data_IF_323176014212
#
_entry.id   IF_323176014212
#
_cell.length_a   1.000
_cell.length_b   1.000
_cell.length_c   1.000
_cell.angle_alpha   90.00
_cell.angle_beta   90.00
_cell.angle_gamma   90.00
#
_symmetry.space_group_name_H-M   'P 1'
#
loop_
_entity.id
_entity.type
_entity.pdbx_description
1 polymer ?
#
# COMPACT_ATOMS: atom_id res chain seq x y z
N UNK A 1 39.15 10.27 22.66
CA UNK A 1 39.26 11.45 22.87
C UNK A 1 38.56 12.04 23.67
N UNK A 2 38.56 12.40 24.69
CA UNK A 2 37.63 13.96 25.53
C UNK A 2 37.68 14.97 25.21
N UNK A 3 36.71 15.64 25.23
CA UNK A 3 36.80 17.27 25.02
C UNK A 3 35.69 17.51 26.47
N UNK A 4 36.42 17.80 27.44
CA UNK A 4 35.89 18.76 28.50
C UNK A 4 36.05 19.62 27.90
N UNK A 5 35.08 21.06 29.07
CA UNK A 5 35.59 21.98 29.38
C UNK A 5 34.01 22.88 29.39
N UNK A 6 33.52 23.35 30.63
CA UNK A 6 33.44 24.51 31.75
C UNK A 6 31.90 25.29 31.37
N UNK A 7 30.97 24.92 32.31
CA UNK A 7 31.30 25.76 33.49
C UNK A 7 30.85 27.28 33.35
N UNK A 8 29.63 27.81 33.41
CA UNK A 8 29.63 29.28 33.88
C UNK A 8 28.17 29.61 34.87
N UNK A 9 28.61 29.92 36.12
CA UNK A 9 27.87 30.62 37.24
C UNK A 9 26.91 31.55 36.60
N UNK A 10 26.13 32.09 37.15
CA UNK A 10 25.47 33.29 37.46
C UNK A 10 24.32 33.56 38.46
N UNK A 11 24.22 34.18 39.29
CA UNK A 11 24.03 33.84 40.80
C UNK A 11 22.68 34.99 40.63
N UNK A 12 21.45 34.56 41.97
CA UNK A 12 21.15 35.34 42.84
C UNK A 12 19.78 37.02 42.27
N UNK A 13 18.78 36.58 42.71
CA UNK A 13 18.19 37.28 43.28
C UNK A 13 16.98 36.95 44.43
N UNK A 14 16.88 37.18 45.67
CA UNK A 14 16.57 37.26 47.10
C UNK A 14 14.61 38.12 46.54
N UNK A 15 13.76 37.47 47.10
CA UNK A 15 12.63 37.78 46.46
C UNK A 15 11.82 37.56 48.28
N UNK A 16 11.67 37.85 48.77
CA UNK A 16 11.30 37.71 50.31
C UNK A 16 9.75 38.21 50.05
N UNK A 17 8.69 37.15 49.75
CA UNK A 17 7.06 37.67 50.20
C UNK A 17 6.42 36.75 51.20
N UNK A 18 6.23 37.25 52.80
CA UNK A 18 5.35 36.97 53.08
C UNK A 18 3.95 36.58 53.10
N UNK A 19 3.34 35.82 52.44
CA UNK A 19 1.83 36.19 52.37
C UNK A 19 1.04 34.89 53.36
N UNK A 20 0.29 35.90 53.93
CA UNK A 20 -0.84 35.25 55.14
C UNK A 20 -1.13 34.04 54.86
N UNK A 21 -1.71 33.27 55.53
CA UNK A 21 -2.29 31.79 55.69
C UNK A 21 -4.14 32.66 56.08
N UNK A 22 -4.32 32.56 55.05
CA UNK A 22 -6.01 32.78 55.29
C UNK A 22 -6.37 31.50 55.29
N UNK A 23 -7.14 30.51 56.36
CA UNK A 23 -7.56 29.38 56.78
C UNK A 23 -9.22 29.60 56.36
N UNK A 24 -9.29 28.92 54.47
CA UNK A 24 -10.02 28.67 53.78
C UNK A 24 -11.07 27.82 54.59
N UNK A 25 -12.48 27.97 54.75
CA UNK A 25 -13.12 27.55 55.70
C UNK A 25 -13.31 25.74 54.59
N UNK A 26 -13.68 24.46 55.67
CA UNK A 26 -13.71 23.52 54.57
C UNK A 26 -15.12 23.21 53.95
N UNK A 27 -14.68 23.33 52.53
CA UNK A 27 -15.84 23.33 51.68
C UNK A 27 -15.98 21.64 51.14
N UNK A 28 -17.06 21.09 52.04
CA UNK A 28 -17.73 19.92 51.68
C UNK A 28 -18.19 20.09 50.32
N UNK A 29 -17.64 20.01 49.38
CA UNK A 29 -18.00 19.79 48.02
C UNK A 29 -18.05 18.52 47.28
N UNK A 30 -18.52 17.22 47.61
CA UNK A 30 -18.38 16.10 46.83
C UNK A 30 -18.01 16.28 45.12
N UNK A 31 -17.07 16.40 45.02
CA UNK A 31 -16.65 16.97 43.13
C UNK A 31 -17.11 15.78 42.96
N UNK A 32 -18.68 15.37 42.49
CA UNK A 32 -18.69 13.98 41.48
C UNK A 32 -18.28 14.67 40.41
N UNK A 33 -17.37 13.20 40.64
CA UNK A 33 -16.44 12.96 39.07
C UNK A 33 -16.74 12.86 38.02
N UNK A 34 -16.66 13.73 36.94
CA UNK A 34 -17.07 14.09 35.87
C UNK A 34 -16.82 13.35 35.42
N UNK A 35 -17.66 11.89 34.89
CA UNK A 35 -17.93 11.08 34.43
C UNK A 35 -17.40 10.89 32.85
N UNK A 36 -15.60 10.79 32.27
CA UNK A 36 -15.12 11.33 31.34
C UNK A 36 -16.40 10.53 30.16
N UNK A 37 -16.29 10.66 29.42
CA UNK A 37 -16.86 10.59 28.10
C UNK A 37 -16.96 8.97 27.86
N UNK A 38 -18.25 7.71 27.81
CA UNK A 38 -17.75 6.45 27.64
C UNK A 38 -17.18 6.74 26.00
N UNK A 39 -16.28 5.52 25.93
CA UNK A 39 -15.05 6.10 24.58
C UNK A 39 -15.83 5.33 23.49
N UNK A 40 -15.82 5.62 22.50
CA UNK A 40 -16.55 4.93 21.34
C UNK A 40 -15.70 4.32 20.54
N UNK A 41 -15.42 2.92 20.15
CA UNK A 41 -14.58 2.35 19.14
C UNK A 41 -15.00 2.28 17.91
N UNK A 42 -15.48 2.70 17.14
CA UNK A 42 -16.46 2.91 16.04
C UNK A 42 -15.18 2.69 14.77
N UNK A 43 -14.80 4.15 15.12
CA UNK A 43 -13.68 4.30 14.07
C UNK A 43 -12.49 3.58 14.34
N UNK A 44 -12.29 2.31 15.35
CA UNK A 44 -10.94 2.22 15.44
C UNK A 44 -11.27 0.32 15.01
N UNK A 45 -12.65 0.16 15.01
CA UNK A 45 -13.19 -1.23 14.64
C UNK A 45 -13.80 -1.30 12.93
N UNK A 46 -13.84 -0.13 12.66
CA UNK A 46 -13.65 0.41 11.35
C UNK A 46 -12.45 0.62 10.41
N UNK A 47 -11.47 0.78 11.06
CA UNK A 47 -10.22 0.93 10.44
C UNK A 47 -9.24 -0.69 10.56
N UNK A 48 -10.02 -1.30 11.51
CA UNK A 48 -9.58 -2.60 11.59
C UNK A 48 -10.11 -3.56 10.60
N UNK A 49 -11.65 -3.29 10.08
CA UNK A 49 -12.62 -4.06 8.91
C UNK A 49 -11.88 -3.86 7.46
N UNK A 50 -11.37 -2.24 7.69
CA UNK A 50 -10.98 -1.68 6.26
C UNK A 50 -9.50 -2.35 6.01
N UNK A 51 -8.32 -2.95 7.13
CA UNK A 51 -7.19 -3.19 6.88
C UNK A 51 -7.23 -4.51 6.57
N UNK A 52 -8.01 -5.23 7.27
CA UNK A 52 -8.36 -6.87 7.16
C UNK A 52 -9.06 -7.09 5.28
N UNK A 53 -9.73 -6.21 4.91
CA UNK A 53 -10.66 -6.19 3.70
C UNK A 53 -9.38 -6.00 2.93
N UNK A 54 -8.26 -5.15 2.90
CA UNK A 54 -7.40 -4.85 2.02
C UNK A 54 -6.16 -5.93 2.08
N UNK A 55 -5.97 -7.01 3.21
CA UNK A 55 -4.95 -7.76 3.34
C UNK A 55 -5.57 -8.85 2.55
N UNK A 56 -7.07 -8.99 2.68
CA UNK A 56 -7.79 -10.35 1.97
C UNK A 56 -7.16 -10.05 0.15
N UNK A 57 -7.51 -8.97 -0.18
CA UNK A 57 -7.50 -8.06 -1.53
C UNK A 57 -6.00 -8.04 -2.01
N UNK A 58 -5.09 -8.15 -1.39
CA UNK A 58 -3.31 -8.22 -1.53
C UNK A 58 -2.81 -9.64 -1.24
N UNK A 59 -3.41 -10.53 -0.76
CA UNK A 59 -2.67 -11.35 -0.35
C UNK A 59 -2.14 -12.27 -1.62
N UNK A 60 -2.41 -12.09 -2.75
CA UNK A 60 -1.62 -13.29 -3.84
C UNK A 60 -1.46 -12.20 -4.83
N UNK A 61 -1.13 -11.09 -4.54
CA UNK A 61 -0.01 -9.94 -5.33
C UNK A 61 0.83 -9.45 -4.96
N UNK A 62 1.08 -8.92 -3.35
CA UNK A 62 2.71 -9.20 -2.38
C UNK A 62 2.97 -9.97 -2.26
N UNK A 63 4.60 -10.08 -2.29
CA UNK A 63 5.29 -10.61 -1.55
C UNK A 63 5.10 -10.67 -0.11
N UNK A 64 5.25 -11.48 0.69
CA UNK A 64 4.69 -11.94 2.05
C UNK A 64 2.99 -12.37 2.34
N UNK A 65 2.69 -12.25 3.18
CA UNK A 65 0.88 -12.49 4.01
C UNK A 65 0.82 -11.69 4.56
N UNK A 66 0.40 -10.50 3.48
CA UNK A 66 -0.54 -9.71 4.45
C UNK A 66 -1.48 -9.96 5.30
N UNK A 67 -2.36 -11.39 5.25
CA UNK A 67 -3.06 -11.93 5.67
C UNK A 67 -2.65 -12.33 7.32
N UNK A 68 -1.74 -12.94 7.09
CA UNK A 68 -0.78 -13.28 8.15
C UNK A 68 -0.35 -11.93 9.35
N UNK A 69 0.03 -10.92 8.88
CA UNK A 69 0.52 -10.06 9.37
C UNK A 69 -0.57 -9.20 9.85
N UNK A 70 -2.20 -9.44 9.81
CA UNK A 70 -3.22 -9.36 9.89
C UNK A 70 -4.28 -9.59 10.83
N UNK A 71 -3.16 -11.18 11.31
CA UNK A 71 -3.86 -12.73 12.10
C UNK A 71 -4.76 -12.46 13.31
N UNK A 72 -3.54 -10.97 14.17
CA UNK A 72 -4.16 -10.16 15.12
C UNK A 72 -5.59 -9.88 15.36
N UNK A 73 -5.72 -9.35 14.29
CA UNK A 73 -7.24 -8.62 13.72
C UNK A 73 -8.35 -9.70 13.99
N UNK A 74 -7.94 -10.79 13.39
CA UNK A 74 -8.99 -12.27 13.41
C UNK A 74 -9.24 -12.43 14.92
N UNK A 75 -8.49 -12.59 15.52
CA UNK A 75 -8.02 -12.76 16.96
C UNK A 75 -8.22 -12.20 18.12
N UNK A 76 -8.61 -10.83 17.53
CA UNK A 76 -9.53 -9.88 18.67
C UNK A 76 -11.21 -10.02 18.09
N UNK A 77 -11.36 -10.13 16.83
CA UNK A 77 -12.99 -10.10 16.39
C UNK A 77 -13.75 -11.45 17.24
N UNK A 78 -12.74 -12.71 17.11
CA UNK A 78 -12.65 -13.99 18.11
C UNK A 78 -13.17 -13.67 19.60
N UNK A 79 -12.41 -13.34 19.96
CA UNK A 79 -12.47 -12.56 21.68
C UNK A 79 -13.51 -12.34 22.20
N UNK A 80 -14.17 -11.38 20.94
CA UNK A 80 -15.41 -10.46 21.27
C UNK A 80 -16.59 -11.81 20.57
N UNK A 81 -16.08 -12.70 20.30
CA UNK A 81 -17.27 -13.72 20.03
C UNK A 81 -17.71 -13.14 18.71
N UNK A 82 -17.25 -12.13 17.79
CA UNK A 82 -17.18 -12.09 16.76
C UNK A 82 -17.40 -12.65 15.88
N UNK A 83 -17.49 -12.56 14.36
CA UNK A 83 -17.29 -12.98 13.02
C UNK A 83 -16.18 -12.02 12.75
N UNK A 84 -15.27 -13.18 11.90
CA UNK A 84 -13.73 -11.97 11.42
C UNK A 84 -14.74 -11.62 10.16
N UNK A 85 -14.50 -10.07 9.16
CA UNK A 85 -14.95 -9.80 8.30
C UNK A 85 -14.13 -10.38 7.18
N UNK A 86 -14.49 -11.25 6.17
CA UNK A 86 -14.21 -11.74 4.90
C UNK A 86 -14.20 -11.09 3.82
N UNK A 87 -14.73 -10.03 4.01
CA UNK A 87 -15.12 -9.05 2.54
C UNK A 87 -14.04 -8.49 1.64
N UNK A 88 -13.74 -8.64 0.65
CA UNK A 88 -12.71 -8.26 -0.26
C UNK A 88 -13.07 -6.90 -0.87
N UNK A 89 -12.20 -5.93 -1.54
CA UNK A 89 -12.27 -4.20 -1.88
C UNK A 89 -12.51 -4.77 -3.57
N UNK A 90 -13.76 -4.86 -3.63
CA UNK A 90 -13.84 -5.76 -5.16
C UNK A 90 -13.27 -4.10 -5.87
N UNK A 91 -13.48 -2.68 -5.61
CA UNK A 91 -12.93 -1.26 -6.72
C UNK A 91 -10.99 -1.80 -6.83
N UNK A 92 -10.92 -2.02 -5.45
CA UNK A 92 -9.44 -2.51 -5.71
C UNK A 92 -8.62 -3.66 -6.57
N UNK A 93 -9.57 -4.84 -6.57
CA UNK A 93 -9.60 -5.76 -6.94
C UNK A 93 -9.46 -5.36 -8.66
N UNK A 94 -10.77 -4.63 -8.62
CA UNK A 94 -10.50 -4.38 -10.51
C UNK A 94 -9.29 -3.55 -10.80
N UNK A 95 -8.80 -2.50 -10.16
CA UNK A 95 -7.75 -1.69 -10.55
C UNK A 95 -6.34 -2.97 -10.41
N UNK A 96 -6.11 -3.34 -9.55
CA UNK A 96 -5.11 -4.46 -9.98
C UNK A 96 -5.28 -5.34 -10.81
N UNK A 97 -6.57 -5.98 -11.05
CA UNK A 97 -6.63 -6.96 -12.30
C UNK A 97 -6.17 -6.03 -13.82
N UNK A 98 -7.44 -5.13 -14.07
CA UNK A 98 -6.40 -4.20 -15.05
C UNK A 98 -5.31 -3.45 -15.34
N UNK A 99 -4.53 -3.49 -14.14
CA UNK A 99 -3.09 -2.86 -13.95
C UNK A 99 -2.10 -4.13 -14.01
N UNK A 100 -2.48 -5.40 -14.17
CA UNK A 100 -1.82 -6.65 -14.32
C UNK A 100 -2.17 -7.08 -15.50
N UNK A 101 -3.26 -7.04 -16.05
CA UNK A 101 -3.17 -6.98 -17.78
C UNK A 101 -2.81 -5.92 -18.98
N UNK A 102 -2.39 -4.43 -18.28
CA UNK A 102 -1.76 -4.52 -18.84
C UNK A 102 -0.41 -3.60 -18.74
N UNK A 103 0.27 -4.26 -17.88
CA UNK A 103 1.64 -4.41 -18.08
C UNK A 103 2.06 -5.81 -19.10
N UNK A 104 1.12 -6.91 -18.67
CA UNK A 104 1.15 -8.56 -19.43
C UNK A 104 1.03 -7.99 -20.73
N UNK A 105 0.24 -7.21 -21.34
CA UNK A 105 0.02 -6.38 -22.85
C UNK A 105 1.33 -5.58 -22.96
N UNK A 106 2.08 -4.80 -21.94
CA UNK A 106 3.12 -3.80 -22.62
C UNK A 106 4.26 -4.92 -23.12
N UNK A 107 4.44 -5.60 -21.53
CA UNK A 107 5.24 -6.73 -22.28
C UNK A 107 5.48 -7.70 -23.54
N UNK A 108 3.35 -8.35 -23.15
CA UNK A 108 3.76 -8.77 -25.24
C UNK A 108 4.20 -7.86 -26.49
N UNK A 109 3.31 -7.31 -26.16
CA UNK A 109 4.00 -6.12 -27.69
C UNK A 109 5.56 -5.50 -27.68
N UNK A 110 6.20 -5.36 -26.51
CA UNK A 110 7.55 -5.37 -26.66
C UNK A 110 8.64 -6.49 -27.36
N UNK A 111 7.98 -7.93 -26.75
CA UNK A 111 8.70 -9.25 -27.33
C UNK A 111 8.19 -9.57 -28.73
N UNK A 112 6.53 -9.03 -28.99
CA UNK A 112 6.19 -8.95 -30.43
C UNK A 112 7.02 -8.59 -31.06
N UNK A 113 7.51 -6.81 -30.98
CA UNK A 113 8.27 -6.22 -31.77
C UNK A 113 9.52 -6.60 -31.84
N UNK A 114 9.97 -7.29 -31.28
CA UNK A 114 11.55 -8.13 -30.76
C UNK A 114 11.94 -9.09 -31.80
N UNK A 115 10.14 -10.12 -31.89
CA UNK A 115 10.37 -11.63 -32.41
C UNK A 115 10.56 -10.82 -33.92
N UNK A 116 9.20 -9.68 -34.38
CA UNK A 116 9.07 -9.39 -35.59
C UNK A 116 10.22 -8.98 -36.12
N UNK A 117 11.38 -8.25 -36.00
CA UNK A 117 12.95 -8.09 -36.11
C UNK A 117 13.37 -8.91 -36.34
N UNK A 118 13.57 -10.17 -35.78
CA UNK A 118 14.15 -11.01 -35.77
C UNK A 118 13.85 -11.87 -37.30
N UNK A 119 12.42 -12.12 -36.93
CA UNK A 119 11.79 -12.45 -37.92
C UNK A 119 12.44 -12.13 -39.25
N UNK A 120 11.80 -10.67 -39.76
CA UNK A 120 12.37 -9.98 -40.59
C UNK A 120 13.51 -10.36 -41.00
N UNK A 121 14.76 -10.50 -40.11
CA UNK A 121 15.77 -10.79 -41.04
C UNK A 121 15.66 -12.12 -41.75
N UNK A 122 15.37 -13.33 -41.11
CA UNK A 122 15.54 -14.56 -41.24
C UNK A 122 14.61 -14.75 -42.66
N UNK A 123 13.59 -14.13 -43.03
CA UNK A 123 12.71 -14.00 -43.75
C UNK A 123 13.56 -13.59 -45.23
N UNK A 124 14.29 -12.98 -45.00
CA UNK A 124 15.19 -12.09 -46.14
C UNK A 124 16.68 -13.10 -46.26
N UNK A 125 16.79 -13.73 -45.62
CA UNK A 125 17.79 -14.76 -45.28
C UNK A 125 17.41 -16.18 -46.83
N UNK A 126 16.24 -16.11 -46.10
CA UNK A 126 15.38 -17.42 -46.53
C UNK A 126 15.09 -17.29 -48.24
N UNK A 127 14.69 -15.80 -48.06
CA UNK A 127 14.31 -15.62 -49.91
C UNK A 127 15.23 -15.66 -50.03
N UNK A 128 16.69 -15.30 -50.10
CA UNK A 128 18.00 -15.36 -50.78
C UNK A 128 18.50 -16.92 -51.29
N UNK A 129 18.32 -17.50 -50.07
CA UNK A 129 18.59 -19.18 -50.41
C UNK A 129 17.88 -19.97 -50.44
N UNK A 130 16.32 -19.80 -50.49
CA UNK A 130 15.23 -20.84 -50.85
C UNK A 130 15.54 -21.24 -52.28
N UNK A 131 15.40 -22.51 -52.19
CA UNK A 131 14.74 -23.55 -53.56
C UNK A 131 13.74 -22.56 -54.53
N UNK A 132 13.64 -22.46 -55.88
CA UNK A 132 12.25 -22.04 -56.59
C UNK A 132 11.22 -22.84 -56.07
N UNK A 133 11.39 -24.06 -55.57
CA UNK A 133 9.98 -24.89 -55.24
C UNK A 133 9.12 -24.57 -54.00
N UNK A 134 10.33 -23.76 -53.03
CA UNK A 134 9.87 -22.96 -52.25
C UNK A 134 9.24 -22.30 -51.83
N UNK A 135 7.55 -21.93 -51.13
CA UNK A 135 6.76 -20.74 -51.68
C UNK A 135 7.86 -19.18 -50.59
N UNK A 136 6.99 -18.17 -51.01
CA UNK A 136 7.88 -16.86 -50.41
C UNK A 136 7.86 -16.76 -48.58
N UNK A 137 8.23 -16.54 -48.13
CA UNK A 137 8.31 -16.25 -46.54
C UNK A 137 6.80 -15.53 -46.42
N UNK A 138 5.83 -16.06 -45.44
CA UNK A 138 5.27 -15.44 -44.74
C UNK A 138 5.19 -13.51 -44.71
N UNK A 139 4.15 -13.02 -45.06
CA UNK A 139 4.30 -11.56 -44.33
C UNK A 139 3.44 -11.46 -43.16
N UNK A 140 4.42 -10.84 -41.97
CA UNK A 140 3.53 -10.40 -41.06
C UNK A 140 3.79 -8.72 -40.39
N UNK A 141 2.39 -8.54 -39.84
CA UNK A 141 1.90 -7.41 -39.11
C UNK A 141 2.61 -7.15 -37.79
N UNK A 142 3.72 -6.68 -37.81
CA UNK A 142 3.97 -5.98 -36.30
C UNK A 142 3.52 -4.75 -36.60
N UNK A 143 2.07 -4.32 -36.19
CA UNK A 143 1.44 -3.25 -35.60
C UNK A 143 1.65 -2.66 -34.47
N UNK A 144 1.09 -1.33 -34.29
CA UNK A 144 1.02 -0.84 -32.89
C UNK A 144 -0.05 -1.22 -32.22
N UNK A 145 0.46 -2.71 -31.36
CA UNK A 145 -0.75 -3.23 -30.59
C UNK A 145 -0.92 -1.97 -29.19
N UNK A 146 -0.26 -1.35 -28.93
CA UNK A 146 -0.60 -0.60 -27.75
C UNK A 146 -0.30 1.01 -28.56
N UNK A 147 -1.33 1.76 -27.92
CA UNK A 147 -0.83 3.51 -28.28
C UNK A 147 -0.37 3.93 -27.48
N UNK A 148 -0.27 3.29 -26.20
CA UNK A 148 0.57 3.76 -24.98
C UNK A 148 1.87 2.47 -24.53
N UNK A 149 3.07 3.20 -24.01
CA UNK A 149 3.96 2.21 -23.55
C UNK A 149 3.22 1.23 -22.50
N UNK A 150 2.25 1.58 -22.04
CA UNK A 150 2.01 0.47 -20.72
C UNK A 150 0.54 -0.09 -20.76
N UNK A 151 0.23 0.00 -22.28
CA UNK A 151 -0.95 -0.67 -23.10
C UNK A 151 -2.54 -0.13 -21.77
N UNK A 152 -2.19 0.73 -21.02
CA UNK A 152 -3.65 1.40 -19.99
C UNK A 152 -4.68 1.67 -20.95
N UNK A 153 -4.71 1.91 -22.09
CA UNK A 153 -6.03 2.08 -22.83
C UNK A 153 -6.32 0.74 -23.32
N UNK A 154 -5.95 -0.18 -23.31
CA UNK A 154 -6.74 -1.23 -23.82
C UNK A 154 -8.05 -1.81 -22.90
N UNK A 155 -9.30 -1.63 -23.26
CA UNK A 155 -10.18 -1.82 -22.66
C UNK A 155 -10.49 -3.76 -23.06
N UNK A 156 -10.14 -4.02 -21.34
CA UNK A 156 -11.06 -5.30 -21.26
C UNK A 156 -11.83 -6.08 -20.32
#
# INVERSE_FOLDING_TARGET
>A
MIRAVTLAVVAAVCGSMVAAQVAAPPTTDGAAAAQAPAYDPTRFLETMVNYRRLALTCEGTLPGSPLADSEEISIFFQTLGMAEPRAIDTQLQRLTKKLVRAQAASICAERLVQSAAIYGQSARDYTQNKPDAWPAAPRISAGPWCASLTCAELSF
#
